data_IF_108249026907
#
_entry.id   IF_108249026907
#
_cell.length_a   1.000
_cell.length_b   1.000
_cell.length_c   1.000
_cell.angle_alpha   90.00
_cell.angle_beta   90.00
_cell.angle_gamma   90.00
#
_symmetry.space_group_name_H-M   'P 1'
#
loop_
_entity.id
_entity.type
_entity.pdbx_description
1 polymer ?
#
# COMPACT_ATOMS: atom_id res chain seq x y z
N UNK A 1 19.64 29.58 36.05
CA UNK A 1 19.87 28.36 34.77
C UNK A 1 19.94 26.80 34.82
N UNK A 2 20.55 25.88 35.80
CA UNK A 2 20.08 24.98 35.94
C UNK A 2 18.26 24.25 35.91
N UNK A 3 17.82 24.66 37.18
CA UNK A 3 16.64 24.80 36.97
C UNK A 3 15.64 24.86 35.41
N UNK A 4 16.23 25.90 35.14
CA UNK A 4 15.11 26.25 33.72
C UNK A 4 15.65 25.54 32.71
N UNK A 5 16.69 24.84 32.31
CA UNK A 5 17.27 23.70 31.28
C UNK A 5 16.32 22.30 32.05
N UNK A 6 16.18 21.92 32.85
CA UNK A 6 15.59 21.27 33.46
C UNK A 6 14.46 20.52 33.24
N UNK A 7 13.32 22.15 33.32
CA UNK A 7 12.40 22.64 32.95
C UNK A 7 11.94 21.99 31.62
N UNK A 8 12.68 22.87 30.88
CA UNK A 8 12.94 22.92 29.03
C UNK A 8 12.78 21.52 29.13
N UNK A 9 13.71 20.42 29.32
CA UNK A 9 14.09 19.56 29.01
C UNK A 9 12.61 18.18 29.42
N UNK A 10 11.90 19.05 30.31
CA UNK A 10 10.66 17.74 30.92
C UNK A 10 9.83 18.19 30.06
N UNK A 11 9.54 19.49 29.11
CA UNK A 11 8.77 20.12 28.44
C UNK A 11 8.80 19.18 27.13
N UNK A 12 10.19 19.67 26.65
CA UNK A 12 10.22 18.97 25.31
C UNK A 12 9.77 17.48 25.71
N UNK A 13 10.37 16.51 26.60
CA UNK A 13 10.44 15.10 27.10
C UNK A 13 8.86 15.41 26.98
N UNK A 14 7.97 15.89 27.57
CA UNK A 14 6.32 15.80 27.59
C UNK A 14 6.12 16.21 26.01
N UNK A 15 6.14 17.21 25.11
CA UNK A 15 5.93 17.30 23.78
C UNK A 15 6.68 16.47 23.12
N UNK A 16 7.71 15.51 23.12
CA UNK A 16 7.67 14.48 22.45
C UNK A 16 6.78 12.83 22.69
N UNK A 17 6.82 12.90 23.52
CA UNK A 17 6.01 11.41 24.22
C UNK A 17 3.96 11.84 24.02
N UNK A 18 3.82 13.48 23.72
CA UNK A 18 2.47 13.66 23.09
C UNK A 18 2.59 13.62 21.94
N UNK A 19 3.80 13.73 21.24
CA UNK A 19 3.93 13.47 19.67
C UNK A 19 3.84 12.35 19.25
N UNK A 20 4.26 11.14 20.03
CA UNK A 20 4.38 9.99 20.16
C UNK A 20 3.09 9.10 20.24
N UNK A 21 2.25 9.61 21.26
CA UNK A 21 0.72 9.32 21.38
C UNK A 21 0.16 9.70 20.52
N UNK A 22 0.12 10.63 19.39
CA UNK A 22 -0.58 11.23 18.60
C UNK A 22 -0.65 10.44 16.79
N UNK A 23 0.54 8.99 16.69
CA UNK A 23 0.66 8.68 15.38
C UNK A 23 -0.69 7.96 15.36
N UNK A 24 -1.28 8.10 14.45
CA UNK A 24 -2.78 7.36 14.25
C UNK A 24 -2.33 5.95 13.77
N UNK A 25 -3.04 4.82 14.45
CA UNK A 25 -2.78 3.73 13.76
C UNK A 25 -2.72 3.30 12.40
N UNK A 26 -3.36 4.13 11.35
CA UNK A 26 -3.29 4.32 10.22
C UNK A 26 -1.74 4.87 9.81
N UNK A 27 -0.96 4.91 10.44
CA UNK A 27 0.07 5.46 10.17
C UNK A 27 1.34 4.65 11.21
N UNK A 28 1.23 3.57 11.26
CA UNK A 28 1.92 2.67 12.36
C UNK A 28 2.62 1.67 11.33
N UNK A 29 4.03 1.18 12.21
CA UNK A 29 4.45 0.12 11.07
C UNK A 29 3.65 -1.08 10.90
N UNK A 30 2.92 -1.37 11.46
CA UNK A 30 2.45 -2.33 11.56
C UNK A 30 1.20 -2.85 10.46
N UNK A 31 0.52 -1.48 10.79
CA UNK A 31 -0.68 -1.46 9.50
C UNK A 31 0.15 -1.56 8.09
N UNK A 32 0.96 -0.15 8.01
CA UNK A 32 1.97 -0.55 7.00
C UNK A 32 2.42 -1.67 6.52
N UNK A 33 3.01 -2.64 7.05
CA UNK A 33 3.14 -3.97 6.37
C UNK A 33 2.61 -4.83 6.41
N UNK A 34 1.34 -5.05 7.11
CA UNK A 34 -0.40 -5.53 6.66
C UNK A 34 -0.60 -5.50 4.95
N UNK A 35 -0.85 -3.91 5.07
CA UNK A 35 -1.29 -3.22 3.61
C UNK A 35 0.05 -3.92 2.68
N UNK A 36 1.30 -3.44 3.00
CA UNK A 36 1.81 -3.92 1.79
C UNK A 36 2.04 -5.52 1.82
N UNK A 37 1.92 -6.43 2.94
CA UNK A 37 1.66 -8.23 2.66
C UNK A 37 0.16 -7.70 1.76
N UNK A 38 -0.77 -7.48 1.65
CA UNK A 38 -1.85 -7.25 0.76
C UNK A 38 -1.43 -6.88 -0.91
N UNK A 39 -1.06 -5.72 -0.49
CA UNK A 39 -0.41 -5.77 -2.14
C UNK A 39 0.72 -6.36 -3.18
N UNK A 40 1.50 -6.87 -2.32
CA UNK A 40 2.67 -7.67 -2.82
C UNK A 40 1.81 -9.12 -3.02
N UNK A 41 0.85 -9.88 -1.78
CA UNK A 41 0.02 -10.41 -2.63
C UNK A 41 -1.00 -10.56 -3.95
N UNK A 42 -1.63 -9.40 -3.97
CA UNK A 42 -2.45 -8.91 -5.25
C UNK A 42 -1.56 -9.00 -6.47
N UNK A 43 -0.69 -8.17 -6.60
CA UNK A 43 0.49 -8.03 -7.57
C UNK A 43 0.94 -9.32 -7.92
N UNK A 44 1.50 -10.61 -7.40
CA UNK A 44 1.65 -12.00 -7.60
C UNK A 44 0.26 -12.71 -7.79
N UNK A 45 -0.86 -12.78 -7.52
CA UNK A 45 -1.79 -13.16 -7.61
C UNK A 45 -2.65 -12.70 -9.28
N UNK A 46 -1.86 -11.33 -9.68
CA UNK A 46 -2.70 -10.95 -11.17
C UNK A 46 -2.06 -11.71 -11.98
N UNK A 47 -1.06 -11.44 -11.67
CA UNK A 47 0.44 -11.75 -12.51
C UNK A 47 0.13 -13.13 -12.81
N UNK A 48 -0.28 -13.94 -11.88
CA UNK A 48 0.08 -15.46 -11.94
C UNK A 48 -1.11 -16.53 -12.73
N UNK A 49 -2.22 -15.37 -12.69
CA UNK A 49 -4.26 -16.09 -12.84
C UNK A 49 -4.88 -14.67 -13.49
N UNK A 50 -4.30 -13.74 -13.66
CA UNK A 50 -4.59 -13.20 -14.45
C UNK A 50 -3.84 -12.46 -15.72
N UNK A 51 -3.64 -13.05 -16.58
CA UNK A 51 -3.03 -12.88 -17.62
C UNK A 51 -1.48 -11.65 -17.94
N UNK A 52 -1.17 -12.12 -16.99
CA UNK A 52 0.25 -11.36 -16.65
C UNK A 52 0.27 -10.28 -16.79
N UNK A 53 -0.80 -9.62 -15.69
CA UNK A 53 -0.80 -8.17 -15.64
C UNK A 53 -0.42 -8.05 -13.87
N UNK A 54 0.64 -6.77 -14.03
CA UNK A 54 0.92 -6.44 -12.17
C UNK A 54 -0.79 -5.10 -11.96
N UNK A 55 -1.00 -5.20 -10.81
CA UNK A 55 -2.04 -4.40 -10.19
C UNK A 55 -1.46 -3.20 -10.17
N UNK A 56 -0.12 -3.46 -9.08
CA UNK A 56 0.09 -2.36 -8.53
C UNK A 56 1.40 -1.67 -9.65
N UNK A 57 2.26 -2.90 -10.33
CA UNK A 57 3.82 -2.16 -10.77
C UNK A 57 3.57 -1.82 -11.90
N UNK A 58 2.75 -0.55 -12.62
CA UNK A 58 2.24 0.07 -13.62
C UNK A 58 3.33 0.79 -14.59
N UNK A 59 4.50 0.82 -13.88
CA UNK A 59 5.96 1.01 -14.74
C UNK A 59 5.77 -0.24 -15.27
N UNK A 60 5.94 -1.60 -15.03
CA UNK A 60 5.88 -2.73 -16.18
C UNK A 60 4.50 -2.91 -17.14
N UNK A 61 3.12 -2.39 -16.52
CA UNK A 61 2.54 -2.05 -18.04
C UNK A 61 2.62 -1.13 -18.63
N UNK A 62 2.90 0.10 -18.43
CA UNK A 62 3.38 1.22 -19.37
C UNK A 62 4.19 0.74 -20.48
N UNK A 63 5.85 -0.15 -20.08
CA UNK A 63 6.61 -0.77 -20.72
C UNK A 63 5.62 -1.46 -21.72
N UNK A 64 5.29 -2.80 -21.14
CA UNK A 64 4.98 -3.21 -22.22
C UNK A 64 3.49 -2.69 -23.20
N UNK A 65 3.01 -1.95 -22.35
CA UNK A 65 1.64 -1.02 -23.58
C UNK A 65 2.27 -0.82 -24.63
N UNK A 66 3.48 0.26 -24.20
CA UNK A 66 4.48 0.91 -25.24
C UNK A 66 4.35 0.32 -26.33
N UNK A 67 5.56 -1.08 -26.07
CA UNK A 67 6.00 -2.22 -26.82
C UNK A 67 4.94 -2.82 -27.58
N UNK A 68 4.14 -2.95 -27.47
CA UNK A 68 2.58 -4.04 -28.37
C UNK A 68 2.11 -2.84 -29.23
N UNK A 69 2.11 -1.59 -28.72
CA UNK A 69 1.62 -0.25 -29.56
C UNK A 69 2.66 -0.24 -30.47
N UNK A 70 3.79 -0.32 -30.76
CA UNK A 70 5.16 0.29 -31.43
C UNK A 70 4.81 -1.50 -32.78
N UNK A 71 4.90 -2.57 -31.82
CA UNK A 71 4.46 -3.83 -32.83
C UNK A 71 2.86 -3.60 -33.55
N UNK A 72 2.04 -3.00 -33.64
CA UNK A 72 1.31 -2.73 -34.16
C UNK A 72 -0.16 -3.90 -33.61
N UNK A 73 0.10 -4.68 -32.38
CA UNK A 73 -0.59 -4.93 -31.48
C UNK A 73 -1.41 -4.89 -30.55
N UNK A 74 -2.67 -4.08 -30.80
CA UNK A 74 -3.44 -2.77 -30.26
C UNK A 74 -4.28 -3.41 -28.77
N UNK A 75 -4.71 -4.92 -29.55
CA UNK A 75 -5.20 -5.54 -28.50
C UNK A 75 -5.01 -5.51 -27.09
N UNK A 76 -3.34 -5.98 -27.41
CA UNK A 76 -2.34 -6.21 -26.26
C UNK A 76 -1.92 -5.19 -25.37
N UNK A 77 -2.18 -4.04 -26.23
CA UNK A 77 -1.26 -2.83 -26.00
C UNK A 77 -2.69 -2.36 -24.83
N UNK A 78 -4.27 -2.43 -25.20
CA UNK A 78 -5.44 -2.16 -24.64
C UNK A 78 -5.34 -2.73 -23.53
N UNK A 79 -4.80 -3.83 -23.29
CA UNK A 79 -4.74 -5.02 -21.99
C UNK A 79 -4.39 -4.60 -20.90
N UNK A 80 -2.84 -3.89 -21.31
CA UNK A 80 -1.96 -3.47 -20.39
C UNK A 80 -2.26 -1.71 -20.13
N UNK A 81 -3.25 -1.00 -20.65
CA UNK A 81 -3.29 0.38 -20.74
C UNK A 81 -4.52 0.22 -19.53
N UNK A 82 -5.39 -0.51 -19.58
CA UNK A 82 -6.95 -0.55 -19.26
C UNK A 82 -6.35 -0.43 -17.37
N UNK A 83 -5.46 -1.51 -16.59
CA UNK A 83 -5.48 -1.34 -15.43
C UNK A 83 -4.48 0.26 -15.21
N UNK A 84 -3.73 0.60 -15.98
CA UNK A 84 -3.10 1.77 -15.60
C UNK A 84 -4.22 3.27 -15.79
N UNK A 85 -4.95 3.05 -16.30
CA UNK A 85 -6.26 3.76 -16.24
C UNK A 85 -7.06 3.72 -15.12
N UNK A 86 -7.46 2.47 -14.49
CA UNK A 86 -8.17 1.95 -13.40
C UNK A 86 -7.33 2.49 -12.40
N UNK A 87 -5.63 2.17 -12.11
CA UNK A 87 -5.24 2.93 -11.08
C UNK A 87 -5.36 4.05 -11.08
N UNK A 88 -5.16 5.29 -12.03
CA UNK A 88 -5.04 6.85 -12.10
C UNK A 88 -6.71 7.19 -11.18
N UNK A 89 -7.85 6.61 -11.79
CA UNK A 89 -8.91 6.12 -11.44
C UNK A 89 -9.63 6.45 -9.51
N UNK A 90 -8.39 5.19 -9.25
CA UNK A 90 -9.10 5.12 -8.22
C UNK A 90 -7.88 5.93 -7.12
N UNK A 91 -6.71 6.27 -7.42
CA UNK A 91 -6.18 7.46 -6.81
C UNK A 91 -7.45 8.62 -6.56
N UNK A 92 -7.83 9.25 -7.69
CA UNK A 92 -9.00 10.18 -7.88
C UNK A 92 -9.97 9.86 -7.24
N UNK A 93 -10.78 9.14 -7.05
CA UNK A 93 -11.61 8.11 -6.33
C UNK A 93 -11.07 8.41 -4.50
N UNK A 94 -10.09 7.82 -4.43
CA UNK A 94 -9.27 7.73 -2.65
C UNK A 94 -9.45 9.42 -2.19
N UNK A 95 -8.63 10.48 -3.10
CA UNK A 95 -8.98 11.79 -2.64
C UNK A 95 -9.60 12.15 -2.48
N UNK A 96 -10.98 12.43 -3.63
CA UNK A 96 -12.25 12.40 -3.08
C UNK A 96 -13.12 12.04 -2.25
N UNK A 97 -12.86 10.95 -1.66
CA UNK A 97 -13.28 10.21 -0.43
C UNK A 97 -12.60 11.20 0.57
N UNK A 98 -11.34 11.18 0.66
CA UNK A 98 -10.34 12.08 1.68
C UNK A 98 -10.89 13.57 1.84
N UNK A 99 -10.98 14.39 0.74
CA UNK A 99 -11.49 15.38 0.82
C UNK A 99 -12.69 15.60 1.60
N UNK A 100 -13.67 14.40 1.18
CA UNK A 100 -15.21 14.98 1.92
C UNK A 100 -14.96 14.10 2.97
N UNK A 101 -14.64 12.73 3.67
CA UNK A 101 -14.70 12.26 4.96
C UNK A 101 -13.74 12.72 5.84
N UNK A 102 -12.53 13.42 5.45
CA UNK A 102 -11.59 14.06 6.26
C UNK A 102 -12.42 13.89 8.03
N UNK A 103 -12.81 14.96 7.90
CA UNK A 103 -13.80 16.02 8.93
C UNK A 103 -14.99 14.71 9.48
N UNK A 104 -15.01 13.83 8.98
CA UNK A 104 -15.89 13.09 9.60
C UNK A 104 -16.06 12.65 11.23
N UNK A 105 -16.73 12.40 11.88
CA UNK A 105 -16.09 12.03 13.76
C UNK A 105 -16.26 10.44 13.61
N UNK A 106 -17.53 10.36 13.08
CA UNK A 106 -18.03 8.62 13.22
C UNK A 106 -17.07 7.58 12.78
N UNK A 107 -16.84 7.87 11.23
CA UNK A 107 -16.01 6.56 10.64
C UNK A 107 -14.63 7.12 9.99
N UNK A 108 -13.49 6.87 10.34
CA UNK A 108 -12.28 7.44 9.18
C UNK A 108 -12.52 7.68 7.92
N UNK A 109 -11.88 8.19 7.31
CA UNK A 109 -12.18 7.83 5.94
C UNK A 109 -11.19 6.70 5.04
N UNK A 110 -10.12 6.32 5.97
CA UNK A 110 -9.05 5.45 5.59
C UNK A 110 -10.13 4.19 5.92
N UNK A 111 -10.45 3.93 6.46
CA UNK A 111 -11.51 2.79 6.97
C UNK A 111 -12.64 2.79 5.79
N UNK A 112 -13.11 3.49 5.36
CA UNK A 112 -13.93 3.82 3.87
C UNK A 112 -13.69 2.90 2.54
N UNK A 113 -12.15 3.18 2.79
CA UNK A 113 -11.07 2.95 1.40
C UNK A 113 -11.09 1.41 1.63
N UNK A 114 -10.30 1.22 2.99
CA UNK A 114 -10.21 -0.45 3.33
C UNK A 114 -11.36 -1.23 2.85
N UNK A 115 -12.64 -0.66 3.14
CA UNK A 115 -13.78 -1.46 3.29
C UNK A 115 -14.65 -1.83 1.95
N UNK A 116 -13.96 -0.42 0.93
CA UNK A 116 -14.68 -1.06 -0.72
C UNK A 116 -12.90 -1.77 -1.00
N UNK A 117 -12.19 -1.64 -1.03
CA UNK A 117 -10.89 -2.45 -1.36
C UNK A 117 -11.54 -3.87 -0.95
N UNK A 118 -12.14 -4.68 0.22
CA UNK A 118 -12.34 -5.31 0.42
C UNK A 118 -13.32 -5.84 -0.36
N UNK A 119 -14.16 -4.87 -0.26
CA UNK A 119 -15.38 -5.80 -1.24
C UNK A 119 -15.11 -5.88 -2.74
N UNK A 120 -14.41 -5.05 -3.86
CA UNK A 120 -13.98 -5.11 -4.73
C UNK A 120 -13.04 -6.18 -4.98
N UNK A 121 -12.15 -6.86 -4.00
CA UNK A 121 -10.89 -7.73 -3.69
C UNK A 121 -12.13 -9.77 -3.56
N UNK A 122 -13.13 -9.32 -2.47
CA UNK A 122 -14.06 -10.16 -2.67
C UNK A 122 -14.99 -10.58 -4.16
N UNK A 123 -15.53 -9.26 -4.64
CA UNK A 123 -15.84 -10.52 -5.95
C UNK A 123 -15.34 -10.49 -6.79
N UNK A 124 -14.05 -9.73 -6.84
CA UNK A 124 -12.97 -10.45 -7.58
C UNK A 124 -12.48 -11.73 -7.90
N UNK A 125 -12.81 -12.46 -6.79
CA UNK A 125 -12.78 -14.07 -6.38
C UNK A 125 -13.60 -15.01 -7.45
N UNK A 126 -14.91 -13.90 -7.20
CA UNK A 126 -15.98 -15.08 -8.05
C UNK A 126 -15.83 -14.66 -9.67
N UNK A 127 -14.60 -13.66 -9.96
CA UNK A 127 -14.48 -13.28 -11.85
C UNK A 127 -13.78 -14.61 -12.29
N UNK A 128 -14.61 -14.96 -13.41
CA UNK A 128 -14.21 -16.18 -14.37
C UNK A 128 -12.74 -16.05 -15.07
N UNK A 129 -11.99 -16.31 -15.79
CA UNK A 129 -10.79 -16.09 -16.38
C UNK A 129 -11.42 -15.17 -17.74
N UNK A 130 -12.41 -15.64 -17.91
CA UNK A 130 -13.13 -15.03 -19.39
C UNK A 130 -12.75 -13.53 -19.40
N UNK A 131 -12.79 -12.80 -17.82
CA UNK A 131 -13.24 -11.52 -17.77
C UNK A 131 -12.07 -11.15 -16.76
N UNK A 132 -10.53 -11.68 -17.28
CA UNK A 132 -9.29 -11.08 -16.60
C UNK A 132 -9.07 -9.99 -16.48
N UNK A 133 -8.96 -9.34 -17.61
CA UNK A 133 -8.95 -7.74 -17.65
C UNK A 133 -9.68 -6.75 -16.85
N UNK A 134 -11.26 -7.28 -16.39
CA UNK A 134 -12.10 -6.47 -15.95
C UNK A 134 -11.38 -7.01 -14.16
N UNK A 135 -11.29 -8.01 -14.22
CA UNK A 135 -10.77 -8.44 -12.60
C UNK A 135 -9.63 -8.03 -12.57
N UNK A 136 -8.32 -7.52 -12.86
CA UNK A 136 -7.04 -6.94 -13.22
C UNK A 136 -7.34 -5.55 -12.85
N UNK A 137 -8.41 -4.95 -13.89
CA UNK A 137 -8.73 -3.45 -13.15
C UNK A 137 -9.32 -3.03 -11.83
N UNK A 138 -10.24 -4.05 -11.73
CA UNK A 138 -10.67 -3.62 -10.39
C UNK A 138 -9.51 -4.01 -8.98
N UNK A 139 -8.71 -5.04 -9.18
CA UNK A 139 -7.57 -4.68 -8.38
C UNK A 139 -6.31 -3.71 -8.23
N UNK A 140 -6.17 -3.17 -9.79
CA UNK A 140 -5.77 -1.86 -9.57
C UNK A 140 -6.49 -1.00 -9.17
N UNK A 141 -7.40 -0.86 -9.57
CA UNK A 141 -8.12 0.62 -8.67
C UNK A 141 -8.45 0.23 -7.28
N UNK A 142 -8.41 -0.85 -6.71
CA UNK A 142 -8.76 -0.84 -5.49
C UNK A 142 -6.78 -0.51 -4.72
N UNK A 143 -6.07 -1.19 -5.19
CA UNK A 143 -4.96 -1.22 -5.05
C UNK A 143 -4.31 0.59 -4.60
N UNK A 144 -4.67 1.44 -5.48
CA UNK A 144 -4.85 2.67 -5.89
C UNK A 144 -4.94 3.53 -4.69
N UNK A 145 -6.44 2.90 -4.79
CA UNK A 145 -6.88 3.70 -3.45
C UNK A 145 -6.35 3.69 -1.96
N UNK A 146 -5.62 1.94 -2.08
CA UNK A 146 -4.96 2.39 -0.54
C UNK A 146 -3.59 3.07 -0.75
N UNK A 147 -2.77 3.01 -2.05
CA UNK A 147 -1.85 3.82 -2.09
C UNK A 147 -1.70 5.19 -1.77
N UNK A 148 -2.96 5.51 -2.20
CA UNK A 148 -3.51 6.72 -1.92
C UNK A 148 -3.94 7.08 -0.42
N UNK A 149 -4.56 6.03 0.06
CA UNK A 149 -5.04 6.98 1.45
C UNK A 149 -3.83 6.92 2.34
N UNK A 150 -2.81 5.95 2.24
CA UNK A 150 -1.71 5.14 3.33
C UNK A 150 -0.45 5.81 2.48
N UNK A 151 -0.70 7.15 2.63
CA UNK A 151 1.25 7.89 1.96
C UNK A 151 1.80 8.03 2.89
N UNK A 152 1.62 7.60 4.59
CA UNK A 152 2.50 8.23 5.23
C UNK A 152 2.81 6.93 6.29
N UNK A 153 3.82 6.91 6.80
CA UNK A 153 4.13 5.75 8.28
C UNK A 153 5.36 6.58 8.72
N UNK A 154 5.27 6.35 10.09
CA UNK A 154 5.47 7.18 11.43
C UNK A 154 5.97 8.77 10.75
N UNK A 155 4.67 9.30 10.23
CA UNK A 155 5.17 11.06 9.41
C UNK A 155 5.53 10.71 8.07
N UNK A 156 7.13 9.76 8.05
CA UNK A 156 7.27 9.65 6.91
C UNK A 156 6.66 9.43 5.47
N UNK A 157 7.18 9.89 4.39
CA UNK A 157 6.55 9.53 3.23
C UNK A 157 6.64 7.53 2.86
N UNK A 158 5.93 7.20 2.14
CA UNK A 158 6.15 5.74 2.14
C UNK A 158 4.92 5.17 1.23
N UNK A 159 4.90 3.82 0.34
CA UNK A 159 4.05 3.38 -0.39
C UNK A 159 3.77 2.02 -0.43
N UNK A 160 2.75 1.53 0.30
CA UNK A 160 2.41 0.22 0.88
C UNK A 160 2.90 -1.31 0.07
N UNK A 161 2.38 -0.62 -2.13
CA UNK A 161 2.40 -1.32 -2.70
C UNK A 161 4.04 -1.02 -4.35
N UNK A 162 4.93 0.06 -3.71
CA UNK A 162 5.70 0.97 -4.47
C UNK A 162 7.40 0.21 -4.07
N UNK A 163 7.77 -0.91 -4.42
CA UNK A 163 9.20 -1.08 -3.69
C UNK A 163 10.34 -0.15 -4.09
N UNK A 164 10.03 0.21 -5.11
CA UNK A 164 11.39 1.24 -5.66
C UNK A 164 11.54 2.48 -4.93
N UNK A 165 10.17 3.30 -4.78
CA UNK A 165 10.38 4.46 -4.07
C UNK A 165 10.94 4.31 -2.49
N UNK A 166 10.54 3.22 -1.65
CA UNK A 166 10.90 3.07 -0.94
C UNK A 166 12.12 2.65 -0.72
N UNK A 167 12.58 1.38 -1.44
CA UNK A 167 14.04 0.96 -1.44
C UNK A 167 14.60 2.30 -2.01
N UNK A 168 14.84 3.36 -2.52
CA UNK A 168 15.24 4.64 -2.86
C UNK A 168 15.75 5.43 -1.21
N UNK A 169 14.44 5.73 -0.76
CA UNK A 169 14.21 6.28 0.72
C UNK A 169 14.95 6.28 1.89
N UNK A 170 14.86 4.36 1.25
CA UNK A 170 15.90 3.44 2.66
C UNK A 170 17.18 3.12 2.31
N UNK A 171 17.55 3.41 0.98
CA UNK A 171 19.15 3.85 0.99
C UNK A 171 19.66 5.20 1.06
N UNK A 172 19.00 5.93 0.72
CA UNK A 172 19.04 7.60 1.28
C UNK A 172 19.54 7.55 2.81
N UNK A 173 18.42 6.74 3.40
CA UNK A 173 18.60 7.09 5.38
C UNK A 173 19.48 6.21 5.31
N UNK A 174 19.98 5.38 4.89
CA UNK A 174 21.12 4.11 5.25
C UNK A 174 22.82 5.18 4.84
N UNK A 175 22.46 5.77 4.26
CA UNK A 175 24.02 7.17 3.60
C UNK A 175 23.90 7.93 4.59
N UNK A 176 22.63 8.41 4.57
CA UNK A 176 22.93 9.30 6.46
C UNK A 176 23.79 8.55 7.25
N UNK A 177 23.23 7.53 7.69
CA UNK A 177 23.37 7.35 9.29
C UNK A 177 24.61 6.64 8.72
N UNK A 178 25.45 6.16 7.68
CA UNK A 178 26.66 5.71 7.73
C UNK A 178 27.56 7.03 8.26
N UNK A 179 27.64 8.21 7.39
CA UNK A 179 27.67 9.47 7.36
C UNK A 179 27.86 9.66 8.69
N UNK A 180 26.41 9.98 9.24
CA UNK A 180 26.49 10.80 10.62
C UNK A 180 25.55 10.19 11.84
N UNK A 181 25.49 8.81 11.63
CA UNK A 181 25.04 7.98 12.92
C UNK A 181 24.17 7.49 13.57
N UNK A 182 23.37 8.86 12.88
CA UNK A 182 22.19 9.40 13.89
C UNK A 182 20.93 7.84 13.89
N UNK A 183 20.52 7.70 14.92
CA UNK A 183 20.21 6.54 15.12
C UNK A 183 18.72 6.77 14.37
N UNK A 184 18.08 8.08 14.41
CA UNK A 184 16.97 8.05 13.80
C UNK A 184 16.65 7.76 12.00
N UNK A 185 17.88 8.02 11.27
CA UNK A 185 18.45 7.40 10.14
C UNK A 185 18.24 5.82 10.12
N UNK A 186 19.09 4.99 11.10
CA UNK A 186 18.83 3.63 11.04
C UNK A 186 17.54 3.32 11.12
N UNK A 187 16.49 3.82 11.71
CA UNK A 187 14.74 3.51 12.12
C UNK A 187 14.58 3.97 11.29
N UNK A 188 14.63 4.66 10.22
CA UNK A 188 13.83 4.64 8.70
C UNK A 188 14.53 4.34 7.74
N UNK A 189 15.81 3.54 7.69
CA UNK A 189 16.16 2.13 7.15
C UNK A 189 15.20 1.22 7.61
N UNK A 190 15.18 1.04 8.96
CA UNK A 190 14.40 -0.66 8.88
C UNK A 190 13.13 -0.30 8.57
N UNK A 191 12.21 0.60 9.03
CA UNK A 191 11.26 0.82 8.24
C UNK A 191 10.91 0.91 6.53
N UNK A 192 11.61 1.58 5.82
CA UNK A 192 11.83 1.28 4.28
C UNK A 192 11.96 -0.31 4.14
N UNK A 193 12.63 -0.81 4.54
CA UNK A 193 12.85 -2.00 3.85
C UNK A 193 12.11 -3.58 4.58
N UNK A 194 11.53 -3.01 5.95
CA UNK A 194 10.71 -3.85 6.74
C UNK A 194 9.58 -3.96 5.55
N UNK A 195 8.79 -2.76 4.87
CA UNK A 195 8.05 -2.33 4.49
C UNK A 195 8.16 -3.53 2.53
N UNK A 196 9.54 -2.72 2.10
CA UNK A 196 9.97 -4.11 0.91
C UNK A 196 10.00 -5.50 1.39
N UNK A 197 10.56 -5.79 2.28
CA UNK A 197 10.48 -7.32 2.70
C UNK A 197 9.24 -8.08 2.95
N UNK A 198 8.28 -7.27 3.83
CA UNK A 198 6.95 -7.60 3.83
C UNK A 198 6.24 -7.83 2.66
N UNK A 199 6.15 -6.96 2.00
CA UNK A 199 5.62 -6.81 -0.26
C UNK A 199 6.33 -8.17 -0.68
N UNK A 200 7.47 -8.59 -0.27
CA UNK A 200 8.25 -9.75 -1.07
C UNK A 200 7.19 -10.29 -0.41
N UNK A 201 7.48 -10.75 1.02
CA UNK A 201 6.88 -12.34 1.48
C UNK A 201 5.53 -12.25 0.67
N UNK A 202 4.77 -10.85 1.00
CA UNK A 202 3.25 -11.42 0.31
C UNK A 202 3.24 -11.56 -0.92
N UNK A 203 3.94 -11.04 -2.16
CA UNK A 203 3.74 -11.69 -3.37
C UNK A 203 4.68 -13.28 -3.42
N UNK A 204 5.17 -13.73 -2.40
CA UNK A 204 5.61 -15.26 -2.45
C UNK A 204 4.34 -15.94 -2.03
N UNK A 205 3.90 -15.66 -1.05
CA UNK A 205 2.84 -16.04 -0.43
C UNK A 205 1.44 -16.68 -1.24
N UNK A 206 1.27 -15.22 -1.57
CA UNK A 206 0.06 -14.82 -2.76
C UNK A 206 0.29 -15.49 -4.39
N UNK A 207 1.38 -15.80 -4.63
CA UNK A 207 2.02 -16.35 -5.44
C UNK A 207 2.45 -18.18 -5.79
N UNK A 208 2.07 -18.51 -4.56
CA UNK A 208 1.80 -19.67 -4.09
C UNK A 208 0.79 -20.13 -3.91
N UNK A 209 -0.28 -19.16 -3.40
CA UNK A 209 -1.88 -19.50 -3.22
C UNK A 209 -2.13 -19.71 -4.44
N UNK A 210 -2.11 -18.70 -5.43
CA UNK A 210 -2.67 -18.37 -6.85
C UNK A 210 -2.06 -19.52 -7.84
N UNK A 211 -1.16 -20.50 -7.46
CA UNK A 211 -0.84 -21.48 -8.05
C UNK A 211 -2.06 -22.57 -7.56
N UNK A 212 -2.27 -23.03 -6.40
CA UNK A 212 -2.62 -23.88 -5.64
C UNK A 212 -3.92 -23.90 -5.91
N UNK A 213 -4.64 -22.44 -5.52
CA UNK A 213 -6.38 -22.31 -5.60
C UNK A 213 -6.63 -21.47 -6.66
N UNK A 214 -5.71 -20.59 -7.17
CA UNK A 214 -6.52 -19.89 -8.85
C UNK A 214 -6.75 -18.54 -8.16
N UNK A 215 -8.14 -18.88 -8.86
CA UNK A 215 -8.68 -17.10 -8.97
C UNK A 215 -8.96 -16.75 -7.65
N UNK A 216 -10.06 -17.66 -6.25
CA UNK A 216 -10.50 -17.69 -5.03
C UNK A 216 -9.18 -17.42 -4.23
N UNK A 217 -7.65 -17.75 -4.89
CA UNK A 217 -6.52 -16.64 -3.72
C UNK A 217 -6.79 -15.42 -3.48
N UNK A 218 -7.35 -14.44 -4.11
CA UNK A 218 -7.90 -13.04 -3.71
C UNK A 218 -8.12 -12.94 -2.24
N UNK A 219 -8.65 -13.73 -2.32
CA UNK A 219 -9.46 -13.57 -0.95
C UNK A 219 -8.21 -13.73 0.41
N UNK A 220 -7.50 -13.94 0.61
CA UNK A 220 -6.15 -14.10 0.97
C UNK A 220 -5.93 -12.72 1.44
N UNK A 221 -5.62 -11.45 0.59
CA UNK A 221 -5.73 -10.66 0.92
C UNK A 221 -6.82 -10.03 1.04
N UNK A 222 -7.92 -10.68 0.87
CA UNK A 222 -9.16 -9.89 1.12
C UNK A 222 -9.25 -10.04 2.60
N UNK A 223 -8.66 -11.35 3.69
CA UNK A 223 -8.14 -11.35 4.94
C UNK A 223 -7.68 -9.96 5.46
N UNK A 224 -6.32 -10.19 4.91
CA UNK A 224 -6.10 -9.26 5.70
C UNK A 224 -6.38 -7.94 5.94
N UNK A 225 -7.14 -7.13 4.44
CA UNK A 225 -7.52 -6.04 4.72
C UNK A 225 -8.68 -6.19 6.16
N UNK A 226 -9.76 -7.18 6.53
CA UNK A 226 -10.02 -6.92 7.55
C UNK A 226 -9.30 -6.48 8.51
N UNK A 227 -8.19 -7.73 8.55
CA UNK A 227 -7.28 -7.45 9.72
C UNK A 227 -6.92 -6.01 10.32
N UNK A 228 -6.45 -5.32 8.87
CA UNK A 228 -6.01 -3.80 8.77
C UNK A 228 -7.65 -2.98 9.30
N UNK A 229 -8.42 -3.47 8.76
CA UNK A 229 -9.98 -2.64 9.44
C UNK A 229 -10.16 -2.84 10.70
N UNK A 230 -9.86 -3.42 11.37
CA UNK A 230 -10.11 -3.88 12.74
C UNK A 230 -9.33 -3.63 13.80
N UNK A 231 -8.29 -3.68 12.81
CA UNK A 231 -6.79 -2.22 13.64
C UNK A 231 -7.22 -1.18 13.83
N UNK A 232 -7.61 -0.49 12.57
CA UNK A 232 -8.23 0.99 12.57
C UNK A 232 -9.52 1.09 13.76
N UNK A 233 -10.51 0.35 13.48
CA UNK A 233 -11.28 0.09 14.66
C UNK A 233 -10.98 0.88 16.41
N UNK A 234 -10.43 -0.31 17.02
CA UNK A 234 -9.26 -0.35 18.04
C UNK A 234 -9.17 0.78 18.84
N UNK A 235 -8.55 1.48 17.66
CA UNK A 235 -8.28 2.81 18.06
C UNK A 235 -9.34 4.14 18.78
N UNK A 236 -10.68 3.51 18.12
CA UNK A 236 -11.61 4.24 18.39
C UNK A 236 -12.30 4.44 20.15
N UNK A 237 -11.43 3.56 20.98
CA UNK A 237 -12.36 3.08 22.13
C UNK A 237 -10.30 3.73 23.31
#
# INVERSE_FOLDING_TARGET
MANELQKIEREVHRDVEEIEEKIQTSETFLLSAILALSGGFQDAYTYNVRDNVFSNAQTGNVVLMSQHMMLGEWGKALHYLFPVVAFALGVLVAEQIGHKYKMAKRVHWRQIIVAIEFVILFVVGFIPSGYNMIATMLVSFACSMQVQAFRKMHGYGYASTMCIGNLRSGTESLSVYLRDKKPEALKKVAHYYGIILTFAVGAGIGGVCSIYIGLKAIWGSSALLILACMMMVQEKR
#
